data_IF_360429539015
#
_entry.id   IF_360429539015
#
_cell.length_a   1.000
_cell.length_b   1.000
_cell.length_c   1.000
_cell.angle_alpha   90.00
_cell.angle_beta   90.00
_cell.angle_gamma   90.00
#
_symmetry.space_group_name_H-M   'P 1'
#
loop_
_entity.id
_entity.type
_entity.pdbx_description
1 polymer ?
#
# COMPACT_ATOMS: atom_id res chain seq x y z
N UNK A 1 -42.38 9.29 16.65
CA UNK A 1 -40.99 9.08 16.59
C UNK A 1 -40.40 8.98 15.17
N UNK A 2 -39.91 9.91 15.25
CA UNK A 2 -39.48 9.73 13.31
C UNK A 2 -38.40 8.75 12.87
N UNK A 3 -37.88 8.21 12.19
CA UNK A 3 -37.08 7.10 11.98
C UNK A 3 -35.81 8.05 11.40
N UNK A 4 -34.86 7.92 12.37
CA UNK A 4 -33.49 8.42 12.15
C UNK A 4 -32.65 7.90 11.10
N UNK A 5 -33.03 8.45 9.65
CA UNK A 5 -32.56 7.85 8.26
C UNK A 5 -30.91 7.71 8.56
N UNK A 6 -30.55 6.46 8.82
CA UNK A 6 -29.12 6.31 9.14
C UNK A 6 -28.41 6.39 7.86
N UNK A 7 -28.26 7.55 7.65
CA UNK A 7 -27.30 8.32 6.58
C UNK A 7 -25.58 7.84 6.50
N UNK A 8 -25.43 6.88 6.25
CA UNK A 8 -24.27 5.98 5.77
C UNK A 8 -23.25 6.94 6.48
N UNK A 9 -21.99 7.30 6.92
CA UNK A 9 -20.97 7.93 7.75
C UNK A 9 -20.51 8.88 6.86
N UNK A 10 -19.95 8.36 5.13
CA UNK A 10 -19.49 9.57 4.35
C UNK A 10 -20.52 9.19 3.21
N UNK A 11 -22.06 9.24 3.62
CA UNK A 11 -22.67 9.47 2.29
C UNK A 11 -22.39 11.20 1.49
N UNK A 12 -22.39 11.25 0.27
CA UNK A 12 -22.06 12.54 -0.34
C UNK A 12 -20.85 12.92 -0.60
N UNK A 13 -19.62 12.10 -0.06
CA UNK A 13 -18.51 12.75 0.29
C UNK A 13 -17.70 11.98 -1.37
N UNK A 14 -17.15 13.03 -1.82
CA UNK A 14 -16.15 12.22 -3.03
C UNK A 14 -14.33 11.96 -1.93
N UNK A 15 -13.89 11.35 -2.56
CA UNK A 15 -12.76 10.45 -1.30
C UNK A 15 -11.98 10.49 -2.53
N UNK A 16 -10.54 11.37 -2.51
CA UNK A 16 -9.37 11.16 -3.44
C UNK A 16 -8.90 9.60 -3.13
N UNK A 17 -8.70 8.43 -3.95
CA UNK A 17 -7.74 7.59 -3.20
C UNK A 17 -6.04 7.81 -3.70
N UNK A 18 -5.27 8.27 -3.48
CA UNK A 18 -3.93 8.26 -4.22
C UNK A 18 -3.18 7.31 -4.47
N UNK A 19 -3.43 6.13 -4.17
CA UNK A 19 -2.34 5.07 -4.60
C UNK A 19 -3.38 4.01 -5.41
N UNK A 20 -3.01 3.65 -6.45
CA UNK A 20 -4.16 2.18 -7.22
C UNK A 20 -4.01 1.12 -7.11
N UNK A 21 -3.66 0.23 -8.07
CA UNK A 21 -3.65 -1.57 -7.52
C UNK A 21 -4.86 -1.79 -6.90
N UNK A 22 -4.27 -3.25 -6.11
CA UNK A 22 -4.97 -4.20 -4.76
C UNK A 22 -5.56 -3.57 -3.89
N UNK A 23 -4.46 -2.45 -3.29
CA UNK A 23 -4.28 -1.52 -1.98
C UNK A 23 -5.64 0.03 -2.17
N UNK A 24 -5.83 0.30 -3.89
CA UNK A 24 -6.37 1.41 -3.88
C UNK A 24 -7.70 0.78 -4.23
N UNK A 25 -8.23 -0.25 -4.68
CA UNK A 25 -9.23 -1.30 -5.13
C UNK A 25 -9.91 -1.31 -3.50
N UNK A 26 -8.99 -1.59 -2.67
CA UNK A 26 -9.97 -2.27 -1.45
C UNK A 26 -10.26 -1.13 -0.46
N UNK A 27 -9.60 -0.20 -0.15
CA UNK A 27 -10.12 0.67 0.22
C UNK A 27 -11.17 2.19 -0.46
N UNK A 28 -10.95 1.89 -1.91
CA UNK A 28 -12.44 2.41 -2.66
C UNK A 28 -13.94 1.38 -2.04
N UNK A 29 -13.46 0.07 -2.11
CA UNK A 29 -14.51 -0.62 -1.98
C UNK A 29 -14.89 -0.39 -0.36
N UNK A 30 -14.56 -0.47 0.50
CA UNK A 30 -14.82 0.27 2.23
C UNK A 30 -15.16 1.50 2.12
N UNK A 31 -14.84 2.17 1.17
CA UNK A 31 -15.57 3.52 1.26
C UNK A 31 -16.95 3.47 0.60
N UNK A 32 -17.44 2.62 -0.44
CA UNK A 32 -18.30 2.53 -1.20
C UNK A 32 -19.50 1.82 -0.12
N UNK A 33 -18.92 0.95 1.42
CA UNK A 33 -19.33 0.62 2.02
C UNK A 33 -19.91 1.87 3.17
N UNK A 34 -19.16 2.53 3.20
CA UNK A 34 -19.46 4.02 3.85
C UNK A 34 -20.60 4.68 3.29
N UNK A 35 -20.64 4.87 2.24
CA UNK A 35 -21.92 5.85 1.19
C UNK A 35 -20.90 6.61 0.53
N UNK A 36 -19.45 6.55 0.35
CA UNK A 36 -18.61 7.94 -0.36
C UNK A 36 -18.81 6.92 -1.51
N UNK A 37 -18.39 8.20 -2.65
CA UNK A 37 -18.02 7.98 -3.90
C UNK A 37 -16.16 7.94 -3.97
N UNK A 38 -15.77 7.18 -3.93
CA UNK A 38 -13.92 7.17 -4.38
C UNK A 38 -13.84 7.68 -5.59
N UNK A 39 -12.41 8.38 -5.55
CA UNK A 39 -11.83 8.31 -6.78
C UNK A 39 -10.35 8.11 -6.80
N UNK A 40 -10.02 7.18 -7.32
CA UNK A 40 -8.94 6.33 -7.70
C UNK A 40 -7.95 7.15 -8.26
N UNK A 41 -7.01 8.33 -8.14
CA UNK A 41 -6.40 8.61 -8.50
C UNK A 41 -4.58 8.44 -8.35
N UNK A 42 -3.96 7.39 -8.84
CA UNK A 42 -2.69 7.17 -8.33
C UNK A 42 -1.50 8.00 -8.94
N UNK A 43 -1.11 8.50 -7.70
CA UNK A 43 -0.30 9.57 -7.55
C UNK A 43 1.19 9.23 -7.15
N UNK A 44 1.52 7.95 -6.48
CA UNK A 44 2.72 7.48 -6.05
C UNK A 44 2.42 5.96 -6.48
N UNK A 45 3.51 5.60 -6.90
CA UNK A 45 3.73 3.79 -7.21
C UNK A 45 4.99 3.10 -6.47
N UNK A 46 5.23 2.14 -6.15
CA UNK A 46 6.31 1.23 -6.19
C UNK A 46 7.23 1.44 -7.47
N UNK A 47 8.52 1.38 -7.65
CA UNK A 47 9.67 1.26 -8.63
C UNK A 47 10.39 0.49 -7.89
N UNK A 48 11.72 -0.11 -8.60
CA UNK A 48 12.87 -0.94 -8.73
C UNK A 48 13.67 0.49 -8.34
N UNK A 49 14.87 0.56 -7.05
CA UNK A 49 15.28 0.86 -7.07
C UNK A 49 16.67 1.34 -7.97
N UNK A 50 17.08 2.73 -8.18
CA UNK A 50 17.96 3.06 -9.17
C UNK A 50 19.40 2.45 -9.00
N UNK A 51 20.17 2.31 -7.74
CA UNK A 51 20.63 1.56 -7.20
C UNK A 51 20.92 0.13 -6.96
N UNK A 52 20.26 -0.50 -7.93
CA UNK A 52 20.38 -2.03 -8.10
C UNK A 52 21.35 -3.26 -7.71
N UNK A 53 23.02 -2.53 -7.83
CA UNK A 53 24.32 -3.34 -7.42
C UNK A 53 24.24 -3.15 -6.09
N UNK A 54 24.33 -2.12 -5.50
CA UNK A 54 24.72 -1.72 -3.87
C UNK A 54 23.51 -2.35 -3.24
N UNK A 55 22.26 -2.47 -3.76
CA UNK A 55 21.09 -3.53 -3.11
C UNK A 55 21.13 -4.85 -3.20
N UNK A 56 22.12 -5.36 -4.46
CA UNK A 56 21.89 -6.80 -4.79
C UNK A 56 23.52 -7.17 -3.49
N UNK A 57 24.70 -6.45 -3.39
CA UNK A 57 25.50 -6.44 -2.45
C UNK A 57 25.10 -6.49 -1.00
N UNK A 58 24.45 -5.14 -0.98
CA UNK A 58 23.68 -5.56 0.72
C UNK A 58 22.98 -6.64 0.71
N UNK A 59 22.08 -7.42 -0.14
CA UNK A 59 21.55 -8.56 -0.12
C UNK A 59 22.43 -9.86 0.04
N UNK A 60 23.43 -10.00 -0.45
CA UNK A 60 24.80 -10.76 -0.17
C UNK A 60 25.25 -10.96 1.03
N UNK A 61 25.60 -9.58 1.52
CA UNK A 61 26.20 -9.76 2.74
C UNK A 61 25.16 -10.45 3.69
N UNK A 62 24.07 -9.93 3.32
CA UNK A 62 22.64 -10.00 4.97
C UNK A 62 22.83 -11.74 4.44
N UNK A 63 23.01 -12.17 3.08
CA UNK A 63 23.18 -14.31 3.25
C UNK A 63 23.93 -14.35 3.95
N UNK A 64 25.05 -13.49 4.01
CA UNK A 64 26.36 -14.32 4.52
C UNK A 64 26.69 -14.25 6.19
N UNK A 65 25.51 -13.80 6.21
CA UNK A 65 25.39 -13.22 8.27
C UNK A 65 25.78 -12.25 8.09
N UNK A 66 26.37 -10.85 7.39
CA UNK A 66 27.17 -9.68 7.98
C UNK A 66 26.15 -8.90 9.31
N UNK A 67 25.12 -9.32 9.09
CA UNK A 67 24.21 -8.45 9.83
C UNK A 67 23.28 -8.89 11.04
N UNK A 68 23.51 -8.78 12.07
CA UNK A 68 22.97 -9.43 13.12
C UNK A 68 21.41 -9.09 13.09
N UNK A 69 21.13 -8.22 12.49
CA UNK A 69 19.35 -7.70 12.64
C UNK A 69 19.01 -7.26 11.00
N UNK A 70 17.71 -7.35 10.72
CA UNK A 70 17.08 -6.84 9.64
C UNK A 70 15.72 -6.51 9.98
N UNK A 71 15.63 -5.44 10.15
CA UNK A 71 14.37 -4.30 10.16
C UNK A 71 13.81 -3.97 8.96
N UNK A 72 12.55 -4.41 8.70
CA UNK A 72 11.06 -4.40 7.53
C UNK A 72 10.32 -3.49 8.00
N UNK A 73 10.00 -2.20 7.36
CA UNK A 73 9.33 -1.36 7.33
C UNK A 73 7.99 -1.06 6.57
N UNK A 74 7.88 -1.85 5.52
CA UNK A 74 6.72 -2.03 4.45
C UNK A 74 6.75 -3.48 4.20
N UNK A 75 4.97 -4.41 3.86
CA UNK A 75 5.18 -5.10 3.41
C UNK A 75 5.50 -5.48 2.31
N UNK A 76 5.76 -3.82 1.48
CA UNK A 76 6.24 -4.31 -0.28
C UNK A 76 8.17 -4.68 0.08
N UNK A 77 8.83 -4.39 1.14
CA UNK A 77 9.78 -5.26 1.08
C UNK A 77 10.29 -6.56 1.06
N UNK A 78 9.40 -6.87 1.39
CA UNK A 78 9.00 -8.58 1.56
C UNK A 78 9.06 -8.87 -0.08
N UNK A 79 8.13 -8.41 -0.95
CA UNK A 79 8.30 -8.59 -1.65
C UNK A 79 9.25 -8.84 -2.79
N UNK A 80 9.94 -7.67 -2.62
CA UNK A 80 11.30 -6.94 -3.04
C UNK A 80 12.27 -8.16 -2.18
N UNK A 81 12.52 -8.64 -1.71
CA UNK A 81 13.41 -9.79 -1.18
C UNK A 81 13.20 -11.56 -1.65
N UNK A 82 11.73 -11.40 -1.96
CA UNK A 82 11.55 -12.77 -2.27
C UNK A 82 12.03 -12.41 -3.85
N UNK A 83 11.73 -11.77 -4.51
CA UNK A 83 11.77 -11.18 -5.84
C UNK A 83 13.49 -11.39 -6.55
N UNK A 84 14.54 -11.36 -5.03
CA UNK A 84 16.13 -11.36 -5.28
C UNK A 84 16.61 -13.26 -5.58
N UNK A 85 15.65 -13.92 -5.02
CA UNK A 85 15.92 -15.29 -4.69
C UNK A 85 16.13 -15.94 -6.49
#
# INVERSE_FOLDING_TARGET
MSPSRSLKPLAGWRVLVPRGGNWGDGVAADLRTYGAVPVIAPMINFASTENAMELSDALKRLEQGRFDWLVITSATTVDVLISQQ
#
